data_IF_209484482617
#
_entry.id   IF_209484482617
#
_cell.length_a   1.000
_cell.length_b   1.000
_cell.length_c   1.000
_cell.angle_alpha   90.00
_cell.angle_beta   90.00
_cell.angle_gamma   90.00
#
_symmetry.space_group_name_H-M   'P 1'
#
loop_
_entity.id
_entity.type
_entity.pdbx_description
1 polymer ?
#
# COMPACT_ATOMS: atom_id res chain seq x y z
N UNK A 1 4.41 -1.82 5.74
CA UNK A 1 4.63 -2.03 4.14
C UNK A 1 4.40 -3.35 3.80
N UNK A 2 3.87 -3.41 2.22
CA UNK A 2 3.46 -4.98 2.17
C UNK A 2 5.01 -5.59 1.32
N UNK A 3 5.51 -7.10 2.27
CA UNK A 3 6.36 -7.86 2.19
C UNK A 3 5.97 -9.20 1.43
N UNK A 4 6.94 -9.92 0.87
CA UNK A 4 6.81 -11.11 0.80
C UNK A 4 7.74 -12.10 0.84
N UNK A 5 8.05 -13.16 1.29
CA UNK A 5 9.54 -13.45 0.95
C UNK A 5 9.04 -15.12 1.03
N UNK A 6 10.12 -15.78 0.04
CA UNK A 6 10.02 -17.63 -0.47
C UNK A 6 10.85 -18.18 0.66
N UNK A 7 10.44 -19.30 0.90
CA UNK A 7 10.39 -20.00 1.99
C UNK A 7 11.18 -21.76 1.80
N UNK A 8 11.62 -21.76 1.31
CA UNK A 8 12.00 -23.55 1.10
C UNK A 8 11.59 -23.77 2.39
N UNK A 9 10.82 -25.19 2.24
CA UNK A 9 10.06 -26.31 3.20
C UNK A 9 10.98 -27.60 3.33
N UNK A 10 11.49 -28.41 3.99
CA UNK A 10 12.00 -29.90 4.01
C UNK A 10 11.70 -30.25 3.16
N UNK A 11 10.68 -30.34 2.57
CA UNK A 11 10.58 -31.50 1.62
C UNK A 11 10.59 -30.38 -0.35
N UNK A 12 11.28 -29.80 -0.34
CA UNK A 12 12.03 -28.65 -1.08
C UNK A 12 10.99 -28.01 -1.91
N UNK A 13 9.86 -28.04 -1.36
CA UNK A 13 8.38 -26.62 -1.99
C UNK A 13 8.84 -25.32 -1.62
N UNK A 14 8.80 -24.74 -2.55
CA UNK A 14 9.48 -23.35 -2.42
C UNK A 14 7.66 -22.52 -2.40
N UNK A 15 7.36 -22.44 -0.59
CA UNK A 15 6.16 -21.52 -0.21
C UNK A 15 6.28 -20.06 -0.16
N UNK A 16 5.94 -19.29 -0.23
CA UNK A 16 5.46 -18.33 -1.52
C UNK A 16 4.29 -17.33 0.05
N UNK A 17 5.21 -16.54 0.90
CA UNK A 17 4.56 -16.06 2.64
C UNK A 17 4.70 -14.63 2.02
N UNK A 18 3.40 -13.55 2.12
CA UNK A 18 2.94 -12.67 1.92
C UNK A 18 2.21 -12.24 3.52
N UNK A 19 2.46 -10.88 3.72
CA UNK A 19 2.12 -10.15 5.03
C UNK A 19 0.84 -9.34 4.69
N UNK A 20 0.11 -9.31 3.50
CA UNK A 20 -1.34 -8.85 2.55
C UNK A 20 -1.62 -10.08 2.30
N UNK A 21 -2.80 -9.62 1.98
CA UNK A 21 -4.43 -10.81 1.59
C UNK A 21 -5.45 -9.82 1.44
N UNK A 22 -5.84 -9.69 0.01
CA UNK A 22 -6.56 -9.01 -0.34
C UNK A 22 -7.90 -10.48 -0.11
N UNK A 23 -9.34 -9.69 0.60
CA UNK A 23 -10.32 -10.33 0.48
C UNK A 23 -11.52 -9.70 -0.48
N UNK A 24 -12.13 -10.48 -1.05
CA UNK A 24 -13.38 -10.29 -1.37
C UNK A 24 -14.43 -10.55 -0.74
N UNK A 25 -15.48 -9.97 -0.49
CA UNK A 25 -16.72 -10.11 0.39
C UNK A 25 -17.82 -10.54 -0.73
N UNK A 26 -18.92 -10.77 -0.19
CA UNK A 26 -19.75 -11.34 -0.90
C UNK A 26 -20.88 -10.16 -1.41
N UNK A 27 -20.99 -9.01 -0.81
CA UNK A 27 -21.23 -7.81 -1.60
C UNK A 27 -20.58 -7.21 -2.57
N UNK A 28 -19.25 -7.64 -3.06
CA UNK A 28 -18.37 -7.38 -3.74
C UNK A 28 -17.87 -6.14 -3.21
N UNK A 29 -17.55 -5.79 -2.07
CA UNK A 29 -16.80 -4.74 -1.35
C UNK A 29 -15.64 -5.76 -1.06
N UNK A 30 -13.99 -4.54 -1.34
CA UNK A 30 -12.76 -5.73 -1.34
C UNK A 30 -12.07 -4.74 -0.31
N UNK A 31 -11.23 -5.93 0.69
CA UNK A 31 -10.73 -5.42 1.67
C UNK A 31 -8.83 -5.64 1.58
N UNK A 32 -8.23 -5.13 1.73
CA UNK A 32 -6.89 -5.79 2.36
C UNK A 32 -6.15 -5.59 3.71
N UNK A 33 -5.98 -6.30 3.74
CA UNK A 33 -5.57 -7.49 5.16
C UNK A 33 -3.88 -7.11 5.20
N UNK A 34 -3.44 -6.30 6.00
CA UNK A 34 -1.85 -6.18 6.10
C UNK A 34 -1.80 -6.46 7.72
N UNK A 35 -1.03 -7.59 8.01
CA UNK A 35 -1.35 -8.24 9.28
C UNK A 35 -2.57 -8.11 10.02
N UNK A 36 -2.75 -7.28 11.14
CA UNK A 36 -3.96 -7.06 11.85
C UNK A 36 -4.39 -5.93 11.60
N UNK A 37 -3.94 -4.73 10.37
CA UNK A 37 -4.46 -3.87 9.61
C UNK A 37 -5.37 -3.85 8.16
N UNK A 38 -6.82 -3.23 8.24
CA UNK A 38 -7.42 -3.98 7.57
C UNK A 38 -8.01 -2.38 6.66
N UNK A 39 -7.68 -2.16 5.58
CA UNK A 39 -7.98 -1.26 4.70
C UNK A 39 -9.12 -1.33 3.25
N UNK A 40 -9.89 -0.66 3.61
CA UNK A 40 -10.85 -0.79 2.51
C UNK A 40 -10.26 -0.67 0.81
N UNK A 41 -10.73 -1.43 0.08
CA UNK A 41 -9.93 -1.00 -1.54
C UNK A 41 -10.93 -0.48 -2.63
N UNK A 42 -11.50 0.56 -2.80
CA UNK A 42 -12.10 1.35 -3.20
C UNK A 42 -11.24 1.18 -4.84
N UNK A 43 -12.48 0.75 -6.10
CA UNK A 43 -11.92 0.66 -7.38
C UNK A 43 -12.59 1.68 -8.15
N UNK A 44 -11.41 2.67 -9.03
CA UNK A 44 -12.01 3.44 -9.69
C UNK A 44 -11.72 3.48 -11.15
N UNK A 45 -12.71 3.30 -12.21
CA UNK A 45 -12.14 3.26 -13.50
C UNK A 45 -11.49 3.92 -13.84
N UNK A 46 -10.30 4.06 -14.35
CA UNK A 46 -9.20 4.92 -15.23
C UNK A 46 -9.97 5.61 -16.31
N UNK A 47 -10.53 6.76 -16.24
CA UNK A 47 -10.61 7.34 -17.51
C UNK A 47 -9.13 7.65 -18.30
N UNK A 48 -9.06 7.27 -19.23
CA UNK A 48 -7.84 7.43 -20.21
C UNK A 48 -7.23 6.18 -20.62
N UNK A 49 -7.31 5.87 -21.77
CA UNK A 49 -7.05 4.66 -22.27
C UNK A 49 -5.27 4.40 -22.56
N UNK A 50 -4.70 5.21 -21.79
CA UNK A 50 -3.21 5.61 -22.48
C UNK A 50 -2.26 5.22 -20.91
N UNK A 51 -2.73 4.12 -19.97
CA UNK A 51 -1.67 4.01 -18.60
C UNK A 51 -1.46 2.66 -19.10
N UNK A 52 0.29 3.15 -19.71
CA UNK A 52 1.16 1.72 -19.93
C UNK A 52 1.82 1.85 -19.61
N UNK A 53 2.57 0.23 -19.03
CA UNK A 53 3.62 0.22 -18.37
C UNK A 53 4.87 -0.34 -19.45
N UNK A 54 5.70 0.58 -19.66
CA UNK A 54 7.06 0.07 -20.01
C UNK A 54 8.11 -0.38 -19.38
N UNK A 55 8.71 -1.49 -19.61
CA UNK A 55 9.58 -1.86 -19.29
C UNK A 55 11.01 -1.32 -20.46
N UNK A 56 12.04 -0.54 -19.83
CA UNK A 56 12.93 -0.59 -20.53
C UNK A 56 14.02 -1.91 -20.76
N UNK A 57 14.19 -2.33 -21.96
CA UNK A 57 15.28 -3.77 -22.47
C UNK A 57 16.26 -3.25 -23.50
N UNK A 58 17.66 -2.80 -23.11
CA UNK A 58 18.53 -2.77 -23.92
C UNK A 58 17.94 -1.03 -24.87
N UNK A 59 18.31 -1.05 -25.99
CA UNK A 59 17.98 -0.05 -26.98
C UNK A 59 16.35 0.20 -26.90
N UNK A 60 15.55 -0.86 -26.62
CA UNK A 60 13.74 -0.28 -26.91
C UNK A 60 13.31 -0.25 -25.73
N UNK A 61 11.82 0.43 -25.78
CA UNK A 61 11.18 0.54 -24.98
C UNK A 61 10.08 -0.66 -25.60
N UNK A 62 9.74 -2.24 -24.37
CA UNK A 62 8.46 -3.11 -24.51
C UNK A 62 7.43 -2.89 -23.45
N UNK A 63 5.94 -2.52 -23.92
CA UNK A 63 5.09 -2.40 -23.57
C UNK A 63 4.56 -4.14 -22.53
N UNK A 64 4.72 -3.42 -21.59
CA UNK A 64 4.08 -4.95 -20.85
C UNK A 64 2.89 -5.27 -20.10
N UNK A 65 1.97 -4.10 -19.75
CA UNK A 65 0.85 -3.83 -19.33
C UNK A 65 0.03 -2.51 -19.34
N UNK A 66 -1.01 -2.81 -19.78
CA UNK A 66 -2.27 -1.79 -19.81
C UNK A 66 -2.95 -1.61 -18.50
N UNK A 67 -2.77 -0.41 -17.62
CA UNK A 67 -3.47 -0.07 -16.77
C UNK A 67 -5.11 0.21 -17.01
N UNK A 68 -6.10 -0.52 -16.27
CA UNK A 68 -7.69 0.08 -16.84
C UNK A 68 -8.29 0.55 -15.51
N UNK A 69 -7.74 0.36 -14.12
CA UNK A 69 -8.35 0.53 -12.88
C UNK A 69 -7.32 0.80 -11.80
N UNK A 70 -7.56 1.56 -11.26
CA UNK A 70 -6.90 2.57 -10.15
C UNK A 70 -7.54 1.87 -8.65
N UNK A 71 -7.02 1.38 -7.46
CA UNK A 71 -7.42 1.18 -7.05
C UNK A 71 -7.04 1.80 -5.82
N UNK A 72 -7.70 2.68 -4.64
CA UNK A 72 -7.76 3.63 -4.01
C UNK A 72 -7.82 2.94 -1.96
N UNK A 73 -6.60 3.16 -1.29
CA UNK A 73 -6.84 1.95 0.13
C UNK A 73 -7.23 3.01 0.99
N UNK A 74 -8.01 3.11 1.88
CA UNK A 74 -8.25 3.80 2.61
C UNK A 74 -8.34 2.77 3.69
N UNK A 75 -7.45 3.76 4.81
CA UNK A 75 -8.02 3.50 6.33
C UNK A 75 -9.45 2.97 6.63
N UNK A 76 -9.72 1.90 6.90
CA UNK A 76 -11.17 1.81 7.80
C UNK A 76 -11.67 1.86 9.41
N UNK A 77 -10.21 1.95 10.05
CA UNK A 77 -10.67 2.63 11.35
C UNK A 77 -9.69 3.20 11.76
N UNK A 78 -9.67 4.14 12.83
CA UNK A 78 -9.30 5.18 13.77
C UNK A 78 -8.35 4.63 14.84
N UNK A 79 -7.99 3.52 15.00
CA UNK A 79 -7.07 2.85 15.88
C UNK A 79 -5.90 2.21 15.21
N UNK A 80 -5.35 2.72 14.31
CA UNK A 80 -3.90 2.22 13.95
C UNK A 80 -2.58 3.21 14.54
N UNK A 81 -2.07 2.57 15.33
CA UNK A 81 -0.29 3.29 15.83
C UNK A 81 0.06 4.18 14.94
N UNK A 82 0.08 3.71 13.49
CA UNK A 82 0.54 4.66 11.94
C UNK A 82 -0.03 5.54 12.46
N UNK A 83 -1.22 6.40 12.70
CA UNK A 83 -2.34 7.93 12.77
C UNK A 83 -1.17 8.95 14.01
N UNK A 84 -0.38 8.22 14.55
CA UNK A 84 0.30 8.67 15.67
C UNK A 84 1.75 9.64 14.84
N UNK A 85 2.15 8.81 14.18
CA UNK A 85 2.96 9.42 13.66
C UNK A 85 3.36 10.50 12.81
N UNK A 86 1.79 10.73 12.06
CA UNK A 86 1.80 11.25 10.58
C UNK A 86 1.33 12.90 11.56
N UNK A 87 1.46 12.89 12.69
CA UNK A 87 0.49 14.01 13.84
C UNK A 87 1.99 14.75 14.59
N UNK A 88 3.22 13.54 14.39
CA UNK A 88 4.04 14.40 15.48
C UNK A 88 5.19 14.77 14.45
N UNK A 89 5.06 16.04 14.10
CA UNK A 89 5.89 16.64 12.96
C UNK A 89 6.36 17.02 14.40
N UNK A 90 7.51 17.31 14.56
CA UNK A 90 8.50 17.51 15.62
C UNK A 90 8.68 19.21 15.86
N UNK A 91 8.07 20.15 14.55
CA UNK A 91 8.85 21.48 14.17
C UNK A 91 8.11 22.37 15.01
N UNK A 92 6.82 21.61 15.05
CA UNK A 92 5.81 22.62 15.83
C UNK A 92 5.75 22.82 17.29
N UNK A 93 6.72 21.80 18.09
CA UNK A 93 7.13 21.66 19.51
C UNK A 93 8.35 22.71 19.72
N UNK A 94 8.66 22.83 18.76
CA UNK A 94 10.75 23.68 18.76
C UNK A 94 10.02 25.22 19.01
N UNK A 95 8.74 25.75 18.78
CA UNK A 95 8.30 27.10 18.37
C UNK A 95 8.10 27.07 19.48
N UNK A 96 7.15 26.38 20.19
CA UNK A 96 6.53 26.61 21.72
C UNK A 96 7.55 26.92 23.05
N UNK A 97 8.78 26.43 22.65
CA UNK A 97 9.67 26.27 23.65
C UNK A 97 10.71 27.68 23.63
N UNK A 98 10.92 28.71 22.55
CA UNK A 98 11.64 29.68 22.22
C UNK A 98 10.77 30.98 22.94
N UNK A 99 9.65 30.92 23.21
CA UNK A 99 8.75 32.52 23.72
C UNK A 99 8.52 32.12 25.09
N UNK A 100 9.05 31.56 25.74
CA UNK A 100 8.76 30.90 27.33
C UNK A 100 10.59 31.84 28.43
N UNK A 101 11.60 31.90 27.05
CA UNK A 101 12.55 33.06 27.53
C UNK A 101 12.46 33.99 27.19
N UNK A 102 11.73 35.02 28.07
CA UNK A 102 12.11 36.68 27.57
C UNK A 102 11.77 37.29 29.03
#
# INVERSE_FOLDING_TARGET
TIRWRTRRDEEGQEIRESNARIVKWSDGSMSLHLGNEVFDVYKAPLQGDHNHLFIRQGTGLQGQAVFKTKLTFRPHSTDSATHRKSAFCPWLAAIRSRSAQK
#
